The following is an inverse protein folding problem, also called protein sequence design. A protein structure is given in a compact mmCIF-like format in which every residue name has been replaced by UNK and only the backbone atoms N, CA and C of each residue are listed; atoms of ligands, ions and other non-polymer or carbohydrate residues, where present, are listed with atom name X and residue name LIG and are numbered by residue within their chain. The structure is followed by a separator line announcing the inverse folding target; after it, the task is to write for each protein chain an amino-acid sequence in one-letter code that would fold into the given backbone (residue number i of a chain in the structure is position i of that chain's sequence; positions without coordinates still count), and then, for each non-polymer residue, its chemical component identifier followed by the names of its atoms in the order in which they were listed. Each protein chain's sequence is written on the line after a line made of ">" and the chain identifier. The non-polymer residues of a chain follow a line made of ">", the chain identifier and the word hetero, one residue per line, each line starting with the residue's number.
data_IF_842373156798
#
_entry.id   IF_842373156798
#
_cell.length_a   1.000
_cell.length_b   1.000
_cell.length_c   1.000
_cell.angle_alpha   90.00
_cell.angle_beta   90.00
_cell.angle_gamma   90.00
#
_symmetry.space_group_name_H-M   'P 1'
#
loop_
_entity.id
_entity.type
_entity.pdbx_description
1 polymer ?
#
# COMPACT_ATOMS: atom_id res chain seq x y z
N UNK A 1 -12.86 1.47 -8.61
CA UNK A 1 -11.81 1.22 -9.63
C UNK A 1 -10.76 -0.60 -8.39
N UNK A 2 -10.77 -1.41 -9.38
CA UNK A 2 -10.09 -2.43 -8.97
C UNK A 2 -8.66 -2.43 -9.07
N UNK A 3 -7.70 -2.95 -8.04
CA UNK A 3 -6.53 -3.13 -8.21
C UNK A 3 -6.16 -3.66 -9.21
N UNK A 4 -4.91 -2.90 -9.90
CA UNK A 4 -4.66 -4.47 -10.83
C UNK A 4 -4.26 -6.04 -10.37
N UNK A 5 -4.46 -7.31 -10.64
CA UNK A 5 -4.66 -7.98 -10.50
C UNK A 5 -2.87 -8.68 -10.75
N UNK A 6 -2.04 -8.55 -11.15
CA UNK A 6 -0.44 -8.47 -11.03
C UNK A 6 0.27 -8.29 -10.26
N UNK A 7 -0.14 -6.86 -9.68
CA UNK A 7 0.21 -6.04 -8.49
C UNK A 7 -0.71 -7.08 -6.97
N UNK A 8 -1.87 -6.56 -7.34
CA UNK A 8 -2.47 -7.75 -5.87
C UNK A 8 -2.07 -8.85 -5.41
N UNK A 9 -1.53 -9.52 -6.39
CA UNK A 9 -1.25 -11.29 -6.27
C UNK A 9 0.60 -11.00 -5.72
N UNK A 10 1.11 -9.77 -5.19
CA UNK A 10 2.69 -9.20 -5.28
C UNK A 10 2.12 -9.09 -3.17
N UNK A 11 1.31 -8.82 -3.09
CA UNK A 11 0.46 -7.60 -1.88
C UNK A 11 0.39 -8.51 -0.65
N UNK A 12 1.29 -8.65 0.35
CA UNK A 12 1.08 -9.44 1.33
C UNK A 12 0.28 -8.80 2.34
N UNK A 13 -0.81 -9.45 2.85
CA UNK A 13 -1.90 -8.43 3.62
C UNK A 13 -2.05 -9.23 5.05
N UNK A 14 -2.40 -8.57 5.65
CA UNK A 14 -2.62 -9.02 7.26
C UNK A 14 -4.01 -9.79 7.53
N UNK A 15 -4.63 -10.38 8.65
CA UNK A 15 -5.61 -10.94 8.86
C UNK A 15 -6.75 -9.84 8.99
N UNK A 16 -6.76 -8.42 8.46
CA UNK A 16 -7.48 -7.93 9.04
C UNK A 16 -7.72 -7.12 7.21
N UNK A 17 -6.88 -7.62 6.44
CA UNK A 17 -7.16 -7.44 4.72
C UNK A 17 -6.55 -5.93 4.47
N UNK A 18 -5.62 -6.09 5.38
CA UNK A 18 -4.62 -4.60 5.03
C UNK A 18 -3.47 -4.42 4.64
N UNK A 19 -2.88 -3.96 3.73
CA UNK A 19 -1.38 -3.77 3.34
C UNK A 19 -0.70 -2.66 3.96
N UNK A 20 0.31 -2.93 4.85
CA UNK A 20 1.42 -2.31 5.75
C UNK A 20 1.66 -1.18 3.95
N UNK A 21 2.20 0.22 4.64
CA UNK A 21 2.25 1.30 3.16
C UNK A 21 2.95 2.62 4.04
N UNK A 22 4.33 2.60 3.61
CA UNK A 22 5.57 3.67 4.07
C UNK A 22 5.54 3.91 2.79
N UNK A 23 4.95 5.68 3.75
CA UNK A 23 5.20 7.00 2.81
C UNK A 23 6.21 7.71 3.21
N UNK A 24 7.07 8.26 1.94
CA UNK A 24 8.56 8.62 2.09
C UNK A 24 8.33 9.89 1.14
N UNK A 25 9.55 10.63 1.49
CA UNK A 25 9.48 11.95 0.43
C UNK A 25 10.33 11.44 -0.55
N UNK A 26 9.73 11.83 -1.81
CA UNK A 26 10.06 11.46 -3.15
C UNK A 26 11.63 11.93 -3.27
N UNK A 27 11.99 12.97 -2.65
CA UNK A 27 13.83 13.74 -3.25
C UNK A 27 14.61 13.44 -1.95
N UNK A 28 14.00 13.57 -0.56
CA UNK A 28 15.09 13.68 0.56
C UNK A 28 15.40 11.84 0.87
N UNK A 29 14.41 11.23 0.63
CA UNK A 29 13.99 9.75 1.18
C UNK A 29 13.92 9.56 2.35
N UNK A 30 13.58 10.64 2.78
CA UNK A 30 13.13 10.55 3.87
C UNK A 30 11.52 9.57 4.50
N UNK A 31 11.58 8.90 5.35
CA UNK A 31 10.34 8.03 5.70
C UNK A 31 9.52 9.07 6.52
N UNK A 32 7.94 9.06 6.20
CA UNK A 32 7.64 10.65 6.98
C UNK A 32 6.41 9.29 8.20
N UNK A 33 6.07 8.71 7.48
CA UNK A 33 5.07 7.26 8.23
C UNK A 33 4.82 6.19 7.47
N UNK A 34 3.94 4.94 8.49
CA UNK A 34 3.67 3.97 8.22
C UNK A 34 1.86 4.50 8.18
N UNK A 35 0.99 3.70 7.00
CA UNK A 35 0.02 3.35 7.39
C UNK A 35 -1.05 1.92 6.59
N UNK A 36 -2.10 2.07 6.90
CA UNK A 36 -2.67 0.79 6.50
C UNK A 36 -3.14 1.17 5.75
N UNK A 37 -3.25 0.10 4.28
CA UNK A 37 -4.25 0.41 3.08
C UNK A 37 -4.86 -1.05 2.61
N UNK A 38 -6.33 -1.02 2.24
CA UNK A 38 -7.48 -1.77 1.79
C UNK A 38 -7.33 -1.47 0.18
N UNK A 39 -7.43 -2.67 -0.33
CA UNK A 39 -7.44 -2.48 -2.10
C UNK A 39 -8.32 -1.47 -3.12
N UNK A 40 -8.49 -0.94 -1.68
CA UNK A 40 -9.02 0.73 -2.60
C UNK A 40 -8.66 1.48 -2.34
N UNK A 41 -7.85 2.15 -1.39
CA UNK A 41 -6.95 2.63 -1.30
C UNK A 41 -5.57 2.73 -2.04
N UNK A 42 -5.40 1.65 -2.16
CA UNK A 42 -4.21 1.36 -3.40
C UNK A 42 -5.25 1.45 -4.69
N UNK A 43 -5.83 1.17 -4.89
CA UNK A 43 -6.51 1.28 -6.53
C UNK A 43 -6.81 2.83 -6.80
N UNK A 44 -6.51 4.02 -6.04
CA UNK A 44 -7.17 5.15 -6.48
C UNK A 44 -5.96 6.52 -6.25
#
# INVERSE_FOLDING_TARGET
>A
MSLDPAVAALLKRNSDHLVPAIVQDATSREVLMLAWMDDEALAR
#
